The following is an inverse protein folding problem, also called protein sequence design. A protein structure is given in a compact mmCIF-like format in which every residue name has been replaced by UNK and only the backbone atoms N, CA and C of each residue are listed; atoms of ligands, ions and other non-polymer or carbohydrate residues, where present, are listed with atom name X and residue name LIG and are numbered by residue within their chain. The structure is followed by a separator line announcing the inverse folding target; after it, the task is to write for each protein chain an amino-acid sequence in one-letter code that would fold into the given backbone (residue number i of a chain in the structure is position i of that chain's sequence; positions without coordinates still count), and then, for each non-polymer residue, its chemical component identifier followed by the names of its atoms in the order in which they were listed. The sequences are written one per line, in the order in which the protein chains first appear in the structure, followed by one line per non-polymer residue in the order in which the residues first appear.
data_IF_515980926413
#
_entry.id   IF_515980926413
#
_cell.length_a   1.000
_cell.length_b   1.000
_cell.length_c   1.000
_cell.angle_alpha   90.00
_cell.angle_beta   90.00
_cell.angle_gamma   90.00
#
_symmetry.space_group_name_H-M   'P 1'
#
loop_
_entity.id
_entity.type
_entity.pdbx_description
1 polymer ?
#
# COMPACT_ATOMS: atom_id res chain seq x y z
N UNK A 1 13.98 21.73 -23.09
CA UNK A 1 13.37 23.06 -23.70
C UNK A 1 12.04 23.20 -22.55
N UNK A 2 12.01 24.39 -22.88
CA UNK A 2 10.88 25.10 -21.83
C UNK A 2 10.00 25.51 -22.43
N UNK A 3 8.48 25.43 -21.94
CA UNK A 3 7.35 26.16 -22.24
C UNK A 3 7.22 27.50 -22.33
N UNK A 4 7.28 28.26 -23.59
CA UNK A 4 7.28 29.79 -23.04
C UNK A 4 6.22 30.61 -22.52
N UNK A 5 5.40 30.09 -22.27
CA UNK A 5 4.64 30.55 -21.54
C UNK A 5 3.96 30.08 -19.94
N UNK A 6 4.12 28.90 -19.35
CA UNK A 6 3.97 28.46 -18.18
C UNK A 6 5.76 28.37 -17.71
N UNK A 7 6.40 28.47 -18.49
CA UNK A 7 8.36 28.39 -17.68
C UNK A 7 8.31 26.65 -17.13
N UNK A 8 7.73 25.89 -17.43
CA UNK A 8 7.68 24.15 -16.84
C UNK A 8 8.92 23.66 -18.43
N UNK A 9 9.40 22.74 -17.63
CA UNK A 9 10.02 21.97 -18.50
C UNK A 9 9.37 20.95 -19.74
N UNK A 10 9.29 21.31 -20.77
CA UNK A 10 8.71 20.49 -21.98
C UNK A 10 9.79 19.52 -21.92
N UNK A 11 8.85 17.60 -21.34
CA UNK A 11 9.06 16.69 -21.64
C UNK A 11 9.15 16.04 -23.01
N UNK A 12 10.16 15.52 -23.83
CA UNK A 12 10.31 15.05 -25.31
C UNK A 12 9.84 13.89 -25.43
N UNK A 13 9.88 13.03 -24.55
CA UNK A 13 9.51 11.27 -24.33
C UNK A 13 8.13 11.19 -24.90
N UNK A 14 7.89 9.84 -24.97
CA UNK A 14 6.40 9.39 -25.37
C UNK A 14 5.48 9.64 -24.70
N UNK A 15 4.60 9.97 -25.50
CA UNK A 15 3.30 11.20 -24.41
C UNK A 15 2.85 10.31 -23.78
N UNK A 16 2.31 8.88 -23.96
CA UNK A 16 1.73 8.32 -23.23
C UNK A 16 2.45 7.87 -21.86
N UNK A 17 4.20 7.74 -21.64
CA UNK A 17 5.15 7.81 -20.75
C UNK A 17 5.12 8.85 -20.05
N UNK A 18 4.70 10.01 -20.88
CA UNK A 18 4.66 11.14 -20.14
C UNK A 18 3.63 11.47 -19.20
N UNK A 19 1.96 10.74 -19.94
CA UNK A 19 1.13 11.13 -19.17
C UNK A 19 1.01 10.16 -17.94
N UNK A 20 1.66 9.03 -17.95
CA UNK A 20 1.87 8.28 -17.01
C UNK A 20 2.55 8.76 -15.48
N UNK A 21 3.87 9.35 -16.35
CA UNK A 21 4.80 9.90 -14.90
C UNK A 21 4.03 11.26 -14.47
N UNK A 22 3.14 11.80 -15.06
CA UNK A 22 2.12 12.42 -14.05
C UNK A 22 1.53 12.39 -13.12
N UNK A 23 1.02 11.38 -13.22
CA UNK A 23 -0.09 10.78 -12.28
C UNK A 23 1.15 9.67 -11.21
N UNK A 24 2.47 10.24 -11.38
CA UNK A 24 3.05 9.21 -10.19
C UNK A 24 2.66 9.56 -8.82
N UNK A 25 2.09 10.86 -8.56
CA UNK A 25 1.65 10.61 -6.99
C UNK A 25 0.16 10.54 -7.02
N UNK A 26 -0.33 10.20 -5.75
CA UNK A 26 0.70 9.03 -5.19
C UNK A 26 0.53 7.31 -5.86
N UNK A 27 1.50 6.64 -5.31
CA UNK A 27 1.56 5.35 -6.13
C UNK A 27 0.35 4.62 -6.13
N UNK A 28 -0.55 4.47 -6.95
CA UNK A 28 -2.26 3.76 -7.13
C UNK A 28 -1.85 2.22 -6.99
N UNK A 29 -0.38 1.50 -7.40
CA UNK A 29 0.06 0.32 -7.37
C UNK A 29 -0.24 -0.02 -5.64
N UNK A 30 0.76 0.64 -5.40
CA UNK A 30 0.99 0.75 -4.00
C UNK A 30 -0.23 1.01 -2.86
N UNK A 31 -0.93 2.11 -3.32
CA UNK A 31 -1.93 2.53 -2.28
C UNK A 31 -3.08 1.26 -2.58
N UNK A 32 -3.46 -0.01 -3.59
CA UNK A 32 -4.55 -0.57 -3.88
C UNK A 32 -3.95 -1.85 -3.16
N UNK A 33 -2.54 -2.30 -3.20
CA UNK A 33 -2.27 -3.51 -2.80
C UNK A 33 -2.32 -3.11 -1.38
N UNK A 34 -1.84 -2.11 -0.52
CA UNK A 34 -1.98 -1.83 1.22
C UNK A 34 -3.66 -2.05 1.49
N UNK A 35 -4.60 -1.52 0.55
CA UNK A 35 -5.62 -1.10 0.63
C UNK A 35 -6.35 -2.57 1.16
N UNK A 36 -6.41 -3.64 -0.20
CA UNK A 36 -6.61 -4.63 0.36
C UNK A 36 -6.00 -6.33 1.27
N UNK A 37 -4.26 -5.82 1.22
CA UNK A 37 -3.69 -6.66 1.70
C UNK A 37 -3.66 -6.57 3.68
N UNK A 38 -3.08 -5.07 3.68
CA UNK A 38 -3.90 -5.13 5.43
C UNK A 38 -5.36 -5.58 5.87
N UNK A 39 -6.20 -4.99 4.94
CA UNK A 39 -7.21 -5.54 5.46
C UNK A 39 -7.20 -7.28 5.66
N UNK A 40 -6.82 -8.13 4.28
CA UNK A 40 -6.93 -9.63 4.97
C UNK A 40 -5.83 -9.51 6.09
N UNK A 41 -4.81 -9.20 6.06
CA UNK A 41 -4.20 -9.19 7.67
C UNK A 41 -5.04 -9.17 8.80
N UNK A 42 -5.74 -7.96 9.02
CA UNK A 42 -6.23 -7.47 9.71
C UNK A 42 -7.45 -8.88 10.41
N UNK A 43 -7.91 -9.28 9.03
CA UNK A 43 -9.04 -10.33 9.03
C UNK A 43 -8.42 -11.36 9.74
N UNK A 44 -7.50 -11.76 9.15
CA UNK A 44 -6.81 -13.24 9.53
C UNK A 44 -6.26 -13.06 10.87
N UNK A 45 -6.13 -11.99 11.28
CA UNK A 45 -5.64 -11.83 12.86
C UNK A 45 -6.69 -12.36 13.94
N UNK A 46 -7.77 -11.36 13.07
CA UNK A 46 -9.22 -11.70 14.13
C UNK A 46 -9.86 -13.13 14.19
N UNK A 47 -9.78 -14.10 13.03
CA UNK A 47 -9.83 -15.06 12.93
C UNK A 47 -9.04 -16.32 13.50
N UNK A 48 -7.76 -16.18 13.44
CA UNK A 48 -7.14 -17.42 13.97
C UNK A 48 -6.49 -16.90 15.34
N UNK A 49 -7.27 -15.54 15.99
CA UNK A 49 -7.06 -15.23 17.33
C UNK A 49 -5.23 -15.32 17.47
N UNK A 50 -4.63 -14.22 16.67
CA UNK A 50 -3.16 -14.05 16.32
C UNK A 50 -2.61 -14.00 17.94
N UNK A 51 -3.81 -12.77 19.02
CA UNK A 51 -3.06 -12.21 20.55
C UNK A 51 -3.77 -13.60 20.98
N UNK A 52 -4.17 -14.32 21.16
CA UNK A 52 -4.53 -15.16 21.95
C UNK A 52 -3.30 -15.87 22.79
N UNK A 53 -2.30 -15.48 23.24
CA UNK A 53 -1.41 -15.70 24.32
C UNK A 53 -0.67 -17.09 24.30
N UNK A 54 -1.25 -18.04 23.03
CA UNK A 54 -0.68 -19.22 23.01
C UNK A 54 0.19 -20.07 22.34
N UNK A 55 1.12 -18.70 21.85
CA UNK A 55 2.28 -18.55 21.35
C UNK A 55 2.78 -19.38 20.03
N UNK A 56 1.73 -19.49 19.36
CA UNK A 56 1.61 -20.28 17.87
C UNK A 56 2.37 -19.09 16.97
N UNK A 57 3.59 -19.43 16.50
CA UNK A 57 4.48 -18.30 15.49
C UNK A 57 3.85 -18.67 14.40
N UNK A 58 3.59 -19.69 13.84
CA UNK A 58 2.75 -20.03 12.58
C UNK A 58 1.13 -18.96 12.34
N UNK A 59 0.68 -18.89 13.15
CA UNK A 59 -0.52 -17.56 12.98
C UNK A 59 0.23 -15.92 12.59
N UNK A 60 1.30 -16.05 13.31
CA UNK A 60 1.97 -14.93 12.89
C UNK A 60 2.87 -14.25 11.54
N UNK A 61 3.02 -15.70 11.39
CA UNK A 61 3.77 -15.48 9.78
C UNK A 61 2.28 -15.63 8.69
N UNK A 62 1.19 -16.44 8.91
CA UNK A 62 -0.04 -16.06 8.16
C UNK A 62 -0.29 -14.17 8.04
N UNK A 63 -0.55 -14.05 9.18
CA UNK A 63 -0.91 -12.72 9.59
C UNK A 63 0.45 -11.71 9.16
N UNK A 64 1.55 -11.68 8.30
CA UNK A 64 2.24 -11.20 7.74
C UNK A 64 2.57 -11.17 6.53
N UNK A 65 1.94 -12.41 6.21
CA UNK A 65 2.61 -12.91 4.39
C UNK A 65 1.47 -12.14 3.68
N UNK A 66 0.49 -11.49 3.56
CA UNK A 66 0.03 -10.62 3.08
C UNK A 66 0.67 -8.89 2.90
N UNK A 67 1.05 -8.80 4.34
CA UNK A 67 2.07 -7.46 4.59
C UNK A 67 2.79 -7.65 3.75
N UNK A 68 4.15 -8.79 3.55
CA UNK A 68 5.06 -8.83 2.89
C UNK A 68 5.11 -9.10 1.33
N UNK A 69 3.41 -9.28 1.30
CA UNK A 69 3.26 -9.24 -0.19
C UNK A 69 2.95 -7.42 -0.61
N UNK A 70 2.53 -6.53 0.07
CA UNK A 70 2.08 -5.66 -0.20
C UNK A 70 3.28 -4.39 -0.43
N UNK A 71 4.39 -4.84 0.86
CA UNK A 71 5.99 -4.34 0.85
C UNK A 71 6.44 -4.80 -0.66
N UNK A 72 6.59 -5.70 -1.01
CA UNK A 72 7.43 -6.10 -1.97
C UNK A 72 6.61 -5.65 -3.61
N UNK A 73 5.44 -5.63 -3.45
CA UNK A 73 4.69 -4.90 -4.59
C UNK A 73 4.74 -3.16 -4.01
N UNK A 74 5.06 -2.50 -3.28
CA UNK A 74 5.87 -1.42 -3.33
C UNK A 74 7.07 -1.20 -3.52
N UNK A 75 7.88 -2.10 -3.19
CA UNK A 75 9.42 -1.82 -3.26
C UNK A 75 9.41 -1.99 -5.00
N UNK A 76 8.79 -3.04 -5.80
CA UNK A 76 8.47 -3.10 -7.07
C UNK A 76 8.66 -1.46 -8.07
N UNK A 77 7.81 -0.28 -7.38
CA UNK A 77 7.50 0.24 -7.67
C UNK A 77 8.55 1.64 -8.03
N UNK A 78 9.23 1.25 -6.49
CA UNK A 78 10.60 2.06 -6.78
C UNK A 78 11.67 1.32 -7.45
N UNK A 79 11.90 -0.08 -7.80
CA UNK A 79 12.80 -0.52 -8.55
C UNK A 79 12.98 -0.25 -9.76
N UNK A 80 11.35 -0.30 -10.22
CA UNK A 80 11.00 -0.32 -12.09
C UNK A 80 11.28 1.58 -12.03
N UNK A 81 11.75 2.19 -11.24
CA UNK A 81 12.09 3.80 -11.57
C UNK A 81 10.47 4.60 -12.14
N UNK A 82 9.58 3.66 -11.73
CA UNK A 82 8.12 4.10 -11.87
C UNK A 82 7.42 5.32 -11.08
N UNK A 83 8.29 5.58 -10.07
CA UNK A 83 7.72 5.59 -8.58
C UNK A 83 8.78 6.43 -7.43
N UNK A 84 8.52 7.57 -7.11
CA UNK A 84 9.55 8.18 -5.98
C UNK A 84 9.15 7.52 -4.69
N UNK A 85 10.33 7.13 -4.11
CA UNK A 85 9.72 6.84 -3.06
C UNK A 85 8.67 7.60 -1.45
N UNK A 86 8.50 9.07 -1.98
CA UNK A 86 7.60 9.61 -1.30
C UNK A 86 6.11 9.00 -1.83
N UNK A 87 5.87 8.55 -3.24
CA UNK A 87 4.87 8.33 -3.94
C UNK A 87 4.48 6.95 -3.49
N UNK A 88 4.97 5.76 -3.05
CA UNK A 88 4.88 4.49 -2.50
C UNK A 88 4.81 4.93 -1.12
N UNK A 89 5.48 5.66 -0.44
CA UNK A 89 4.96 5.55 0.89
C UNK A 89 3.52 6.69 1.07
N UNK A 90 3.42 7.37 0.45
CA UNK A 90 2.10 8.47 0.47
C UNK A 90 0.62 6.88 0.26
N UNK A 91 1.08 6.63 -1.22
CA UNK A 91 0.29 5.79 -1.35
C UNK A 91 0.04 4.23 -0.06
N UNK A 92 0.92 3.68 0.45
CA UNK A 92 0.55 3.01 1.77
C UNK A 92 0.04 3.40 2.90
N UNK A 93 0.29 4.83 2.89
CA UNK A 93 -0.45 5.58 4.38
C UNK A 93 -2.08 5.50 3.58
N UNK A 94 -2.37 5.76 2.75
CA UNK A 94 -3.50 6.08 1.91
C UNK A 94 -4.29 4.30 1.96
N UNK A 95 -3.81 3.02 1.22
CA UNK A 95 -3.97 2.05 1.55
C UNK A 95 -4.19 1.78 3.15
N UNK A 96 -3.66 2.07 4.26
CA UNK A 96 -3.32 1.44 5.45
C UNK A 96 -4.59 2.22 5.94
N UNK A 97 -4.55 3.58 6.06
CA UNK A 97 -6.20 4.09 6.40
C UNK A 97 -7.39 3.37 6.44
N UNK A 98 -7.59 3.54 5.35
CA UNK A 98 -8.71 2.95 4.48
C UNK A 98 -9.10 1.93 4.62
N UNK A 99 -8.18 1.06 4.65
CA UNK A 99 -7.96 -0.45 4.73
C UNK A 99 -8.77 -0.25 6.57
N UNK A 100 -7.73 0.36 7.47
CA UNK A 100 -8.25 -0.12 8.85
C UNK A 100 -9.37 0.50 9.15
N UNK A 101 -9.66 1.60 8.66
CA UNK A 101 -11.20 2.35 8.66
C UNK A 101 -12.41 1.49 8.19
N UNK A 102 -11.77 0.37 6.90
CA UNK A 102 -13.49 -0.25 6.35
C UNK A 102 -13.34 -1.54 7.49
N UNK A 103 -12.06 -2.05 8.08
CA UNK A 103 -11.91 -3.23 8.83
C UNK A 103 -13.06 -2.93 10.28
N UNK A 104 -12.41 -1.93 10.84
CA UNK A 104 -13.43 -1.34 12.17
C UNK A 104 -14.46 -0.80 12.24
N UNK A 105 -14.80 -0.42 11.05
CA UNK A 105 -16.49 -0.77 10.81
C UNK A 105 -17.48 -1.56 11.47
N UNK A 106 -16.77 -2.70 10.79
CA UNK A 106 -17.33 -4.16 10.46
C UNK A 106 -16.99 -5.12 11.89
N UNK A 107 -15.73 -5.05 12.72
CA UNK A 107 -15.23 -5.98 12.83
C UNK A 107 -14.17 -5.54 14.07
N UNK A 108 -14.59 -5.87 15.39
CA UNK A 108 -13.99 -5.91 16.64
C UNK A 108 -11.88 -5.36 16.16
N UNK A 109 -11.29 -4.66 17.18
CA UNK A 109 -9.50 -5.14 17.21
C UNK A 109 -9.51 -6.31 17.35
N UNK A 110 -8.65 -6.99 16.84
CA UNK A 110 -8.03 -8.35 16.78
C UNK A 110 -7.48 -8.47 18.41
N UNK A 111 -7.37 -7.81 19.21
CA UNK A 111 -6.75 -8.18 20.42
C UNK A 111 -7.84 -7.85 21.38
N UNK A 112 -9.03 -7.93 20.98
CA UNK A 112 -10.05 -7.53 21.68
C UNK A 112 -10.61 -9.24 22.98
N UNK A 113 -10.70 -9.11 23.78
CA UNK A 113 -10.73 -10.16 24.22
C UNK A 113 -12.38 -10.75 24.88
N UNK A 114 -13.28 -10.01 24.14
CA UNK A 114 -14.29 -10.25 24.73
C UNK A 114 -15.44 -10.84 23.78
#
# INVERSE_FOLDING_TARGET
VFDKVTGDVQCTGDKSVIKEGHKSFPSGHTSWSFAGLVYLSWYLSGKVRVFDRRGHVAKLCLVLLPLLTAALIAVSRVDDYWHHWQDVFAGGLIGTTISSFCYLQFFPPPYDSD
#
